data_IF_827131645308
#
_entry.id   IF_827131645308
#
_cell.length_a   1.000
_cell.length_b   1.000
_cell.length_c   1.000
_cell.angle_alpha   90.00
_cell.angle_beta   90.00
_cell.angle_gamma   90.00
#
_symmetry.space_group_name_H-M   'P 1'
#
loop_
_entity.id
_entity.type
_entity.pdbx_description
1 polymer ?
#
# COMPACT_ATOMS: atom_id res chain seq x y z
N UNK A 1 -6.21 18.74 -21.05
CA UNK A 1 -5.02 17.90 -20.72
C UNK A 1 -5.60 17.27 -19.56
N UNK A 2 -5.74 15.52 -19.23
CA UNK A 2 -5.95 15.24 -18.39
C UNK A 2 -4.88 14.80 -17.04
N UNK A 3 -5.46 15.56 -15.97
CA UNK A 3 -4.49 15.63 -14.52
C UNK A 3 -4.67 14.45 -13.61
N UNK A 4 -4.25 13.35 -13.38
CA UNK A 4 -4.43 11.94 -12.87
C UNK A 4 -4.72 12.17 -11.03
N UNK A 5 -3.63 13.00 -10.77
CA UNK A 5 -3.33 13.70 -9.24
C UNK A 5 -3.97 14.38 -8.65
N UNK A 6 -4.64 15.40 -9.70
CA UNK A 6 -5.95 16.32 -9.19
C UNK A 6 -7.44 15.33 -9.16
N UNK A 7 -7.31 14.89 -9.94
CA UNK A 7 -8.83 13.91 -10.52
C UNK A 7 -9.09 12.72 -9.39
N UNK A 8 -8.03 12.09 -8.91
CA UNK A 8 -8.02 10.59 -8.05
C UNK A 8 -7.42 11.13 -7.06
N UNK A 9 -6.92 11.83 -6.72
CA UNK A 9 -5.54 12.15 -5.76
C UNK A 9 -6.55 13.24 -4.44
N UNK A 10 -6.62 13.98 -5.51
CA UNK A 10 -6.99 15.65 -4.50
C UNK A 10 -5.95 16.15 -4.75
N UNK A 11 -4.84 16.15 -5.10
CA UNK A 11 -3.81 16.91 -4.90
C UNK A 11 -3.44 18.04 -5.90
N UNK A 12 -3.71 19.05 -6.05
CA UNK A 12 -3.40 20.29 -6.48
C UNK A 12 -1.98 20.82 -7.01
N UNK A 13 -1.91 21.11 -8.19
CA UNK A 13 -0.70 21.48 -8.76
C UNK A 13 0.37 22.24 -7.93
N UNK A 14 -0.12 23.35 -7.22
CA UNK A 14 0.73 24.25 -6.81
C UNK A 14 1.42 23.32 -5.61
N UNK A 15 1.20 22.13 -5.63
CA UNK A 15 1.93 21.24 -4.31
C UNK A 15 2.59 20.29 -4.93
N UNK A 16 3.42 20.66 -6.04
CA UNK A 16 4.23 19.79 -6.83
C UNK A 16 5.81 19.46 -6.87
N UNK A 17 6.42 18.37 -6.44
CA UNK A 17 6.36 17.11 -6.36
C UNK A 17 5.86 16.83 -5.26
N UNK A 18 4.58 15.69 -5.29
CA UNK A 18 3.59 15.16 -4.49
C UNK A 18 4.79 14.19 -3.49
N UNK A 19 4.45 14.37 -1.91
CA UNK A 19 5.26 13.85 -1.16
C UNK A 19 4.68 11.83 -0.99
N UNK A 20 5.40 11.00 -0.56
CA UNK A 20 5.12 10.00 -0.11
C UNK A 20 3.35 9.98 0.80
N UNK A 21 3.70 11.04 1.67
CA UNK A 21 2.44 11.42 2.74
C UNK A 21 1.29 12.09 1.84
N UNK A 22 1.41 12.84 1.17
CA UNK A 22 0.41 12.97 0.37
C UNK A 22 0.16 12.14 -0.85
N UNK A 23 0.83 11.43 -1.81
CA UNK A 23 0.20 10.72 -2.57
C UNK A 23 -0.92 9.27 -1.50
N UNK A 24 -0.44 9.04 -0.34
CA UNK A 24 -1.31 8.06 0.49
C UNK A 24 -2.59 8.82 1.45
N UNK A 25 -2.38 10.34 1.38
CA UNK A 25 -3.26 10.82 1.54
C UNK A 25 -3.63 10.82 3.43
N UNK A 26 -2.30 10.88 4.29
CA UNK A 26 -1.70 10.45 5.79
C UNK A 26 -1.39 11.74 5.87
N UNK A 27 -1.28 12.31 7.05
CA UNK A 27 -0.03 12.89 8.06
C UNK A 27 0.98 12.54 7.83
N UNK A 28 2.14 13.41 7.62
CA UNK A 28 3.79 12.77 8.10
C UNK A 28 3.83 12.52 8.88
N UNK A 29 3.02 13.27 10.52
CA UNK A 29 3.50 12.72 11.40
C UNK A 29 2.80 11.50 11.85
N UNK A 30 2.05 10.71 11.30
CA UNK A 30 1.83 9.61 10.97
C UNK A 30 3.26 8.34 10.84
N UNK A 31 2.58 7.14 12.02
CA UNK A 31 3.41 6.33 12.61
C UNK A 31 2.94 5.17 12.50
N UNK A 32 1.81 4.68 12.96
CA UNK A 32 1.12 3.38 12.74
C UNK A 32 1.35 2.67 11.45
N UNK A 33 1.99 1.03 11.47
CA UNK A 33 1.63 0.87 10.47
C UNK A 33 0.89 0.17 10.07
N UNK A 34 -0.44 -0.21 10.51
CA UNK A 34 -2.01 -0.02 10.60
C UNK A 34 -2.62 0.66 9.70
N UNK A 35 -2.36 2.27 9.64
CA UNK A 35 -3.05 3.55 9.12
C UNK A 35 -2.42 3.61 8.14
N UNK A 36 -0.96 3.11 7.58
CA UNK A 36 -0.44 3.25 6.40
C UNK A 36 -0.14 2.47 5.53
N UNK A 37 -0.55 0.84 5.53
CA UNK A 37 -1.12 -0.12 5.10
C UNK A 37 -2.72 0.11 4.86
N UNK A 38 -3.13 0.32 5.17
CA UNK A 38 -4.83 0.74 4.99
C UNK A 38 -4.80 2.05 4.16
N UNK A 39 -4.12 3.10 4.23
CA UNK A 39 -4.19 3.93 3.51
C UNK A 39 -3.84 3.55 2.12
N UNK A 40 -2.38 2.80 1.81
CA UNK A 40 -2.01 2.35 0.89
C UNK A 40 -2.90 1.55 0.23
N UNK A 41 -3.75 0.53 0.07
CA UNK A 41 -5.00 -0.09 0.18
C UNK A 41 -5.56 0.32 -0.63
N UNK A 42 -6.49 1.60 0.05
CA UNK A 42 -7.44 2.28 -0.04
C UNK A 42 -6.93 3.05 -1.52
N UNK A 43 -5.94 3.97 -1.47
CA UNK A 43 -5.51 4.62 -2.51
C UNK A 43 -5.24 3.32 -3.93
N UNK A 44 -4.72 2.27 -3.84
CA UNK A 44 -4.16 1.12 -4.48
C UNK A 44 -5.71 0.83 -5.24
N UNK A 45 -6.48 0.51 -4.32
CA UNK A 45 -7.91 -0.33 -5.11
C UNK A 45 -8.65 0.76 -5.94
N UNK A 46 -8.64 2.28 -5.16
CA UNK A 46 -9.27 3.41 -6.02
C UNK A 46 -8.63 3.47 -7.37
N UNK A 47 -7.73 3.34 -7.68
CA UNK A 47 -6.70 3.91 -8.45
C UNK A 47 -6.77 2.29 -10.06
N UNK A 48 -6.61 1.13 -9.14
CA UNK A 48 -6.78 0.00 -10.19
C UNK A 48 -7.74 -0.40 -10.67
N UNK A 49 -9.22 0.67 -10.25
CA UNK A 49 -10.75 0.85 -11.25
C UNK A 49 -10.26 1.69 -12.38
N UNK A 50 -9.01 2.31 -12.59
CA UNK A 50 -9.19 2.94 -14.19
C UNK A 50 -8.07 2.03 -15.02
N UNK A 51 -7.11 1.25 -14.58
CA UNK A 51 -6.52 0.40 -15.00
C UNK A 51 -6.79 -0.39 -16.63
N UNK A 52 -8.18 -0.13 -16.61
CA UNK A 52 -8.82 -0.99 -17.90
C UNK A 52 -9.68 -0.25 -18.87
N UNK A 53 -9.27 1.49 -18.53
CA UNK A 53 -9.81 2.85 -19.31
C UNK A 53 -8.75 3.53 -20.22
N UNK A 54 -9.03 4.30 -20.64
CA UNK A 54 -8.89 5.40 -21.45
C UNK A 54 -7.18 5.94 -20.77
N UNK A 55 -6.78 5.86 -19.31
CA UNK A 55 -5.88 6.36 -18.81
C UNK A 55 -5.38 5.34 -18.02
N UNK A 56 -5.37 3.94 -18.40
CA UNK A 56 -4.83 3.01 -17.82
C UNK A 56 -3.06 2.92 -17.57
N UNK A 57 -2.42 3.86 -18.54
CA UNK A 57 -0.96 4.42 -18.21
C UNK A 57 -0.73 5.10 -17.12
N UNK A 58 -1.56 6.42 -16.74
CA UNK A 58 -1.58 6.97 -15.75
C UNK A 58 -1.79 6.15 -14.39
N UNK A 59 -2.80 5.71 -14.55
CA UNK A 59 -3.27 4.44 -13.46
C UNK A 59 -2.24 3.50 -13.03
N UNK A 60 -1.20 2.83 -14.10
CA UNK A 60 -0.19 2.13 -13.64
C UNK A 60 1.27 3.22 -13.19
N UNK A 61 0.99 3.91 -13.58
CA UNK A 61 2.69 5.13 -13.06
C UNK A 61 2.08 5.37 -11.71
N UNK A 62 0.75 5.57 -11.10
CA UNK A 62 0.29 6.14 -9.84
C UNK A 62 0.52 5.03 -9.17
N UNK A 63 0.16 3.69 -9.20
CA UNK A 63 0.45 2.57 -8.68
C UNK A 63 1.50 2.22 -8.47
N UNK A 64 2.80 2.29 -9.32
CA UNK A 64 4.12 2.29 -8.77
C UNK A 64 4.58 3.47 -7.89
N UNK A 65 4.41 4.87 -7.88
CA UNK A 65 4.32 5.83 -7.01
C UNK A 65 4.02 5.37 -5.75
N UNK A 66 2.35 5.00 -5.31
CA UNK A 66 1.96 4.23 -4.39
C UNK A 66 2.70 2.71 -3.55
N UNK A 67 3.31 2.19 -4.70
CA UNK A 67 3.86 0.45 -4.19
C UNK A 67 5.40 1.52 -3.30
N UNK A 68 6.34 2.52 -4.22
CA UNK A 68 7.20 3.30 -3.76
C UNK A 68 7.00 3.89 -2.62
N UNK A 69 5.69 4.24 -2.12
CA UNK A 69 5.52 5.15 -0.92
C UNK A 69 5.61 3.93 0.42
N UNK A 70 4.83 3.13 0.04
CA UNK A 70 4.66 2.05 0.70
C UNK A 70 5.83 1.37 1.14
N UNK A 71 7.09 0.90 -0.10
CA UNK A 71 8.00 0.73 0.55
C UNK A 71 8.90 1.55 1.32
N UNK A 72 8.94 3.09 1.31
CA UNK A 72 9.61 3.54 2.01
C UNK A 72 9.05 4.02 3.32
N UNK A 73 8.01 4.16 3.73
CA UNK A 73 6.97 4.64 5.10
C UNK A 73 6.62 3.07 6.16
N UNK A 74 7.00 2.15 5.32
CA UNK A 74 6.77 0.82 6.04
C UNK A 74 7.77 0.84 6.77
N UNK A 75 9.18 0.78 6.38
CA UNK A 75 10.22 0.13 6.81
C UNK A 75 11.30 1.48 7.74
N UNK A 76 11.19 1.59 9.24
CA UNK A 76 11.57 2.54 9.83
C UNK A 76 12.61 3.10 9.14
N UNK A 77 13.89 2.76 8.68
CA UNK A 77 15.08 3.01 8.12
C UNK A 77 15.17 3.90 7.20
N UNK A 78 14.17 3.51 6.12
CA UNK A 78 13.84 4.36 5.09
C UNK A 78 13.07 5.52 4.87
N UNK A 79 12.20 5.19 5.83
CA UNK A 79 11.46 6.50 6.09
C UNK A 79 12.50 7.55 6.81
N UNK A 80 12.73 7.57 7.76
CA UNK A 80 14.04 8.00 8.76
C UNK A 80 14.68 8.66 8.01
N UNK A 81 15.48 8.38 6.85
CA UNK A 81 16.41 8.46 5.66
C UNK A 81 15.41 9.65 4.60
N UNK A 82 13.89 9.69 4.24
CA UNK A 82 13.49 9.90 3.04
C UNK A 82 12.59 11.62 4.28
N UNK A 83 12.60 11.25 5.56
CA UNK A 83 12.24 12.56 6.26
C UNK A 83 13.27 13.56 6.24
N UNK A 84 14.37 13.11 6.33
CA UNK A 84 15.86 13.67 6.40
C UNK A 84 15.92 14.37 5.00
N UNK A 85 15.70 14.19 4.21
CA UNK A 85 15.22 14.24 2.66
C UNK A 85 14.54 15.51 2.54
N UNK A 86 13.43 15.79 3.18
CA UNK A 86 12.47 16.61 3.05
C UNK A 86 12.76 17.83 4.17
N UNK A 87 13.59 17.31 5.31
CA UNK A 87 13.72 18.65 6.11
C UNK A 87 14.96 19.86 5.61
N UNK A 88 15.49 19.04 5.07
CA UNK A 88 16.72 19.77 4.15
C UNK A 88 18.02 19.79 4.90
N UNK A 89 18.94 20.64 5.10
CA UNK A 89 20.15 20.49 6.05
C UNK A 89 19.85 21.77 7.17
N UNK A 90 18.53 21.96 7.11
CA UNK A 90 18.39 22.97 8.16
C UNK A 90 17.16 22.62 8.92
N UNK A 91 15.87 21.70 9.07
CA UNK A 91 15.60 21.12 9.83
C UNK A 91 16.39 20.11 11.10
N UNK A 92 16.51 20.69 12.77
CA UNK A 92 16.97 19.51 13.52
C UNK A 92 15.61 18.85 13.95
N UNK A 93 16.48 17.75 14.08
CA UNK A 93 15.78 16.28 14.44
C UNK A 93 14.43 16.64 14.56
N UNK A 94 13.22 16.16 14.28
CA UNK A 94 11.72 15.31 14.80
C UNK A 94 12.43 15.28 16.90
N UNK A 95 12.21 16.43 17.42
CA UNK A 95 12.30 16.14 18.62
C UNK A 95 11.15 15.40 19.42
N UNK A 96 11.62 13.74 19.76
CA UNK A 96 10.57 13.58 20.44
C UNK A 96 10.65 13.75 21.89
N UNK A 97 9.68 15.15 22.01
CA UNK A 97 9.72 15.82 22.95
C UNK A 97 7.91 16.46 22.76
N UNK A 98 7.56 15.82 23.45
CA UNK A 98 7.16 15.83 24.46
C UNK A 98 5.85 14.82 25.27
N UNK A 99 6.32 13.45 26.00
CA UNK A 99 5.19 12.98 26.61
C UNK A 99 5.37 12.63 27.61
N UNK A 100 6.68 13.17 28.46
CA UNK A 100 7.13 13.14 29.53
C UNK A 100 6.28 14.51 30.38
N UNK A 101 5.09 14.78 30.27
CA UNK A 101 4.31 15.63 30.74
C UNK A 101 5.08 15.34 32.72
N UNK A 102 5.82 15.86 32.99
CA UNK A 102 6.53 16.14 34.23
C UNK A 102 5.47 16.54 34.87
N UNK A 103 5.10 15.66 36.21
CA UNK A 103 4.66 16.59 37.50
C UNK A 103 4.95 17.60 37.89
N UNK A 104 4.53 18.45 37.46
CA UNK A 104 4.23 20.19 38.04
C UNK A 104 2.59 20.44 38.53
N UNK A 105 2.15 19.60 40.18
CA UNK A 105 1.14 19.73 40.28
C UNK A 105 1.24 21.17 41.05
N UNK A 106 0.32 21.91 39.86
CA UNK A 106 -0.41 23.19 40.17
C UNK A 106 -1.29 23.24 41.48
N UNK A 107 -0.97 23.19 42.57
CA UNK A 107 -1.76 23.38 43.56
C UNK A 107 -3.00 24.21 43.42
N UNK A 108 -3.76 24.15 43.39
CA UNK A 108 -4.86 24.62 42.80
C UNK A 108 -5.86 24.43 44.35
N UNK A 109 -5.86 26.01 44.85
CA UNK A 109 -6.76 25.97 46.15
C UNK A 109 -8.45 25.73 46.41
N UNK A 110 -8.88 24.40 46.43
CA UNK A 110 -10.19 23.97 46.31
C UNK A 110 -11.01 25.01 46.50
N UNK A 111 -11.77 25.98 45.74
CA UNK A 111 -12.95 26.54 45.50
C UNK A 111 -14.51 25.61 45.37
N UNK A 112 -15.22 25.70 46.69
CA UNK A 112 -16.04 24.97 46.39
C UNK A 112 -17.80 24.38 44.98
N UNK A 113 -17.60 23.72 44.55
CA UNK A 113 -18.86 23.55 43.20
C UNK A 113 -19.94 24.03 43.65
N UNK A 114 -20.90 24.99 42.76
CA UNK A 114 -22.25 25.16 43.01
C UNK A 114 -23.27 24.23 42.28
N UNK A 115 -23.96 23.29 42.93
CA UNK A 115 -24.71 22.53 42.33
C UNK A 115 -25.27 22.63 41.24
N UNK A 116 -25.48 21.90 39.80
CA UNK A 116 -25.84 21.67 38.84
C UNK A 116 -27.20 21.64 39.02
N UNK A 117 -28.08 22.40 38.09
CA UNK A 117 -29.59 21.77 38.16
C UNK A 117 -30.49 20.48 37.75
N UNK A 118 -31.01 20.08 38.12
CA UNK A 118 -31.81 18.39 37.67
C UNK A 118 -31.74 18.89 35.96
N UNK A 119 -31.20 17.79 35.08
CA UNK A 119 -32.06 17.43 33.60
C UNK A 119 -33.00 16.95 34.12
N UNK A 120 -34.09 17.80 32.82
CA UNK A 120 -35.15 16.94 33.23
C UNK A 120 -35.20 15.72 32.02
N UNK A 121 -35.62 14.20 32.64
CA UNK A 121 -35.25 13.03 32.33
C UNK A 121 -35.74 12.93 30.99
N UNK A 122 -34.71 12.55 30.30
CA UNK A 122 -35.74 12.05 28.73
C UNK A 122 -36.51 10.84 28.54
N UNK A 123 -37.79 11.21 28.60
CA UNK A 123 -38.43 10.51 27.88
C UNK A 123 -38.09 9.11 27.09
N UNK A 124 -38.61 8.03 27.57
CA UNK A 124 -38.47 6.18 27.05
C UNK A 124 -38.55 6.68 25.68
N UNK A 125 -37.31 5.82 24.49
CA UNK A 125 -38.29 5.59 22.76
C UNK A 125 -39.15 5.10 22.94
N UNK A 126 -40.09 5.42 21.87
CA UNK A 126 -40.61 4.31 21.28
C UNK A 126 -40.54 2.64 20.68
N UNK A 127 -41.30 2.10 21.21
CA UNK A 127 -40.73 0.40 20.86
C UNK A 127 -40.83 1.03 18.89
N UNK A 128 -39.67 0.35 18.69
CA UNK A 128 -39.70 0.12 17.28
C UNK A 128 -40.31 -0.91 17.04
N UNK A 129 -40.96 -0.80 15.62
CA UNK A 129 -41.31 -2.22 15.01
C UNK A 129 -40.61 -3.26 14.57
N UNK A 130 -41.14 -4.26 15.37
CA UNK A 130 -39.85 -5.66 14.67
C UNK A 130 -40.80 -5.76 12.86
N UNK A 131 -39.22 -5.45 12.29
CA UNK A 131 -39.31 -5.51 10.59
C UNK A 131 -39.63 -7.44 11.01
N UNK A 132 -40.64 -7.67 10.27
CA UNK A 132 -41.33 -8.93 10.13
C UNK A 132 -40.34 -9.68 9.16
N UNK A 133 -39.21 -10.36 9.22
CA UNK A 133 -38.36 -10.45 8.23
C UNK A 133 -38.61 -11.74 7.32
N UNK A 134 -40.26 -11.93 7.48
CA UNK A 134 -40.72 -13.56 7.00
C UNK A 134 -41.25 -12.87 5.78
N UNK A 135 -41.59 -10.86 5.65
CA UNK A 135 -42.46 -10.95 5.05
C UNK A 135 -41.75 -10.07 3.53
N UNK A 136 -40.41 -10.64 3.64
CA UNK A 136 -39.37 -9.98 2.13
C UNK A 136 -38.85 -11.08 1.43
N UNK A 137 -39.27 -12.40 1.45
CA UNK A 137 -38.88 -13.50 0.81
C UNK A 137 -39.89 -13.29 -0.35
N UNK A 138 -39.74 -13.23 -1.94
CA UNK A 138 -39.99 -13.96 -2.54
C UNK A 138 -40.77 -15.35 -2.53
N UNK A 139 -41.98 -15.89 -3.08
CA UNK A 139 -42.61 -17.37 -2.61
C UNK A 139 -41.82 -17.89 -3.57
N UNK A 140 -41.06 -18.85 -2.70
CA UNK A 140 -40.20 -19.76 -3.23
C UNK A 140 -41.36 -21.14 -4.48
N UNK A 141 -41.18 -21.58 -5.72
CA UNK A 141 -42.17 -22.25 -6.17
C UNK A 141 -41.74 -23.74 -5.59
N UNK A 142 -43.11 -24.02 -4.63
CA UNK A 142 -43.51 -25.59 -3.87
C UNK A 142 -43.17 -26.18 -5.30
N UNK A 143 -41.98 -26.71 -4.84
CA UNK A 143 -42.08 -28.11 -5.92
C UNK A 143 -43.24 -29.23 -5.50
N UNK A 144 -43.73 -29.57 -6.79
CA UNK A 144 -45.01 -30.34 -6.51
C UNK A 144 -44.28 -31.56 -6.45
N UNK A 145 -44.23 -32.70 -6.03
CA UNK A 145 -43.92 -34.11 -6.09
C UNK A 145 -44.85 -34.52 -7.07
N UNK A 146 -44.09 -34.60 -8.50
CA UNK A 146 -45.60 -35.47 -9.23
C UNK A 146 -44.65 -36.87 -9.37
N UNK A 147 -44.86 -38.21 -9.08
CA UNK A 147 -44.50 -39.11 -9.22
C UNK A 147 -44.44 -39.68 -10.77
N UNK A 148 -43.92 -40.84 -10.90
CA UNK A 148 -43.86 -41.54 -12.31
C UNK A 148 -44.53 -41.23 -13.71
N UNK A 149 -43.30 -41.21 -14.23
CA UNK A 149 -43.69 -42.27 -15.80
C UNK A 149 -42.23 -43.01 -16.11
N UNK A 150 -42.17 -44.11 -16.24
CA UNK A 150 -41.36 -45.03 -16.37
C UNK A 150 -41.81 -44.44 -18.08
N UNK A 151 -40.20 -44.75 -19.05
CA UNK A 151 -40.14 -45.78 -20.60
C UNK A 151 -39.01 -45.31 -21.32
N UNK A 152 -38.77 -46.23 -21.92
CA UNK A 152 -37.49 -46.28 -22.95
C UNK A 152 -36.61 -45.05 -22.43
N UNK A 153 -34.97 -46.37 -22.59
CA UNK A 153 -34.91 -47.01 -23.56
C UNK A 153 -33.55 -46.95 -24.40
N UNK A 154 -32.35 -47.18 -24.13
CA UNK A 154 -31.64 -47.10 -25.30
C UNK A 154 -30.31 -46.61 -24.94
N UNK A 155 -29.18 -48.10 -24.83
CA UNK A 155 -27.91 -48.38 -25.38
C UNK A 155 -27.20 -47.05 -24.67
N UNK A 156 -25.70 -47.46 -23.90
CA UNK A 156 -24.43 -48.15 -24.08
C UNK A 156 -23.44 -47.75 -25.13
N UNK A 157 -22.32 -47.27 -24.67
CA UNK A 157 -20.75 -47.41 -25.10
C UNK A 157 -20.78 -46.53 -26.71
N UNK A 158 -20.38 -45.33 -26.10
CA UNK A 158 -19.39 -44.59 -27.72
C UNK A 158 -18.32 -44.56 -26.83
N UNK A 159 -17.21 -45.08 -26.85
CA UNK A 159 -15.70 -45.26 -26.76
C UNK A 159 -15.58 -44.16 -28.04
N UNK A 160 -14.86 -43.38 -28.02
CA UNK A 160 -13.86 -42.82 -29.17
C UNK A 160 -12.69 -41.66 -28.55
N UNK A 161 -11.79 -42.21 -28.00
CA UNK A 161 -10.68 -41.87 -28.32
C UNK A 161 -10.27 -40.09 -27.40
N UNK A 162 -9.22 -40.33 -26.32
CA UNK A 162 -8.19 -38.85 -26.31
C UNK A 162 -8.03 -38.12 -27.78
N UNK A 163 -7.98 -37.08 -27.70
CA UNK A 163 -7.18 -36.00 -27.88
C UNK A 163 -6.21 -35.19 -26.73
N UNK A 164 -5.11 -35.82 -26.06
CA UNK A 164 -4.28 -34.53 -26.18
C UNK A 164 -4.42 -32.92 -26.69
N UNK A 165 -4.40 -32.31 -25.86
CA UNK A 165 -4.65 -30.49 -26.43
C UNK A 165 -4.41 -30.04 -25.23
N UNK A 166 -2.92 -29.53 -24.29
CA UNK A 166 -2.55 -29.06 -23.62
C UNK A 166 -2.39 -27.79 -24.64
N UNK A 167 -3.36 -26.96 -25.08
CA UNK A 167 -3.13 -25.63 -25.46
C UNK A 167 -4.04 -24.77 -25.31
N UNK A 168 -3.15 -24.13 -24.09
CA UNK A 168 -3.47 -23.10 -23.61
C UNK A 168 -2.63 -22.30 -22.18
N UNK A 169 -1.34 -22.52 -23.17
CA UNK A 169 0.07 -21.72 -22.26
C UNK A 169 0.22 -20.85 -23.23
N UNK A 170 0.87 -19.84 -22.91
CA UNK A 170 1.28 -18.49 -23.98
C UNK A 170 -0.03 -17.37 -24.40
N UNK A 171 -0.27 -17.01 -23.29
CA UNK A 171 0.22 -15.20 -23.33
C UNK A 171 0.16 -14.60 -22.12
N UNK A 172 0.89 -15.60 -21.18
CA UNK A 172 1.88 -14.89 -19.90
C UNK A 172 3.30 -15.20 -19.94
N UNK A 173 3.90 -16.00 -21.11
CA UNK A 173 5.63 -16.10 -21.23
C UNK A 173 6.54 -14.67 -21.78
N UNK A 174 6.13 -13.64 -22.12
CA UNK A 174 7.27 -12.20 -22.05
C UNK A 174 7.18 -11.75 -21.41
N UNK A 175 6.71 -11.85 -19.95
CA UNK A 175 7.03 -11.23 -18.51
C UNK A 175 8.18 -11.80 -18.06
N UNK A 176 8.17 -13.24 -18.01
CA UNK A 176 9.11 -14.11 -16.94
C UNK A 176 10.54 -14.35 -17.79
N UNK A 177 10.34 -13.67 -19.57
CA UNK A 177 11.86 -14.10 -20.06
C UNK A 177 12.58 -12.54 -19.95
N UNK A 178 11.25 -11.22 -20.17
CA UNK A 178 11.95 -10.23 -19.49
C UNK A 178 12.41 -9.87 -18.41
N UNK A 179 11.91 -10.01 -17.88
CA UNK A 179 12.48 -10.26 -15.88
C UNK A 179 13.65 -11.22 -15.79
N UNK A 180 13.70 -12.04 -16.55
CA UNK A 180 14.60 -12.95 -16.23
C UNK A 180 15.99 -11.96 -17.06
N UNK A 181 16.22 -11.17 -18.76
CA UNK A 181 16.63 -10.38 -19.45
C UNK A 181 17.40 -9.28 -18.60
N UNK A 182 16.06 -8.70 -17.74
CA UNK A 182 16.45 -7.39 -16.63
C UNK A 182 17.36 -7.72 -15.80
N UNK A 183 17.22 -8.56 -14.48
CA UNK A 183 18.13 -9.26 -13.80
C UNK A 183 19.32 -10.14 -14.79
N UNK A 184 19.16 -10.14 -15.85
CA UNK A 184 20.47 -10.74 -15.70
C UNK A 184 21.16 -9.78 -16.51
N UNK A 185 20.58 -8.28 -16.87
CA UNK A 185 21.14 -7.12 -17.46
C UNK A 185 21.68 -6.28 -16.02
N UNK A 186 21.71 -5.97 -15.07
CA UNK A 186 21.77 -6.19 -14.08
C UNK A 186 22.79 -6.26 -13.05
N UNK A 187 22.64 -8.18 -13.11
CA UNK A 187 23.45 -8.64 -11.83
C UNK A 187 25.08 -8.52 -13.23
N UNK A 188 25.08 -8.50 -14.73
CA UNK A 188 26.21 -7.89 -15.65
C UNK A 188 26.70 -6.45 -15.13
N UNK A 189 25.79 -5.75 -15.21
CA UNK A 189 25.81 -4.25 -14.91
C UNK A 189 26.72 -4.22 -13.51
N UNK A 190 26.35 -4.86 -12.44
CA UNK A 190 26.54 -4.87 -11.40
C UNK A 190 28.39 -5.58 -11.13
N UNK A 191 28.71 -6.53 -11.41
CA UNK A 191 29.63 -7.14 -11.89
C UNK A 191 30.62 -6.11 -12.30
N UNK A 192 30.90 -4.94 -13.32
CA UNK A 192 31.80 -4.24 -13.44
C UNK A 192 32.21 -3.20 -12.58
N UNK A 193 31.29 -2.26 -11.91
CA UNK A 193 31.30 -1.60 -10.56
C UNK A 193 32.28 -2.14 -9.35
N UNK A 194 31.93 -3.50 -8.98
CA UNK A 194 32.52 -4.16 -8.04
C UNK A 194 34.19 -4.84 -8.27
N UNK A 195 34.36 -5.36 -9.66
CA UNK A 195 35.95 -5.27 -10.27
C UNK A 195 36.71 -4.00 -9.92
N UNK A 196 35.99 -2.24 -10.29
CA UNK A 196 37.10 -1.35 -10.47
C UNK A 196 37.70 -0.79 -9.15
N UNK A 197 36.59 -0.99 -8.03
CA UNK A 197 36.98 -0.93 -6.07
C UNK A 197 37.92 -1.76 -5.81
N UNK A 198 38.27 -3.23 -6.63
CA UNK A 198 39.22 -3.87 -6.04
C UNK A 198 40.89 -3.29 -6.37
N UNK A 199 41.14 -2.44 -7.71
CA UNK A 199 42.28 -2.46 -7.55
C UNK A 199 43.58 -2.19 -6.47
N UNK A 200 44.70 -2.76 -5.76
CA UNK A 200 44.85 -2.18 -4.55
C UNK A 200 45.51 -0.89 -5.22
N UNK A 201 45.49 0.03 -3.88
CA UNK A 201 45.92 0.85 -3.88
C UNK A 201 47.17 0.79 -3.83
N UNK A 202 47.85 1.59 -4.77
CA UNK A 202 49.35 2.00 -5.07
C UNK A 202 50.15 2.03 -3.38
N UNK A 203 50.93 1.25 -3.50
CA UNK A 203 52.06 0.85 -2.04
C UNK A 203 52.75 2.55 -2.33
N UNK A 204 52.91 3.27 -1.19
CA UNK A 204 53.79 4.24 -1.47
C UNK A 204 54.48 4.34 -1.81
N UNK A 205 54.72 5.21 -2.64
CA UNK A 205 56.93 5.34 -2.96
C UNK A 205 57.39 6.03 -1.63
N UNK A 206 58.57 5.01 -1.77
CA UNK A 206 59.44 5.50 -0.70
C UNK A 206 60.03 6.58 -1.20
N UNK A 207 60.35 7.68 -0.42
CA UNK A 207 61.22 9.03 -0.50
C UNK A 207 62.64 8.36 -0.02
N UNK A 208 63.42 8.48 -1.41
CA UNK A 208 64.76 7.97 -1.08
C UNK A 208 65.41 9.35 -0.55
N UNK A 209 65.75 8.61 0.47
CA UNK A 209 66.74 9.23 1.17
C UNK A 209 68.28 10.19 0.99
N UNK A 210 68.69 10.92 0.62
CA UNK A 210 69.85 11.73 -0.10
C UNK A 210 70.70 10.36 0.82
N UNK A 211 71.87 9.86 -0.55
CA UNK A 211 73.13 9.22 0.17
C UNK A 211 74.22 10.48 0.95
N UNK A 212 74.75 10.15 2.03
CA UNK A 212 75.65 11.20 2.39
C UNK A 212 76.40 9.50 3.06
N UNK A 213 77.86 10.32 2.22
CA UNK A 213 78.59 9.46 1.73
C UNK A 213 79.58 9.54 3.49
N UNK A 214 80.38 8.47 3.58
CA UNK A 214 81.85 8.29 3.97
C UNK A 214 82.16 6.57 3.85
#
# INVERSE_FOLDING_TARGET
MFDPYRKWLGIPEDRRPPTHYQLLGIQPDERDLDVIEAAVLRQSSFVRNFQTGPHADHATRILNEIAAARLCLVDPRRRAKYDAQLSGPSAPPPSQSSARHLDLAIDVPAAPAPAAPPRPASAPPPPRPALDLDQLLPPTPRRAAARDTRLSGGRALGRRRAASGSAGYIWQVPLVAVVLIVLSFIARTLGQTIAEQRAPRQPAVPVEAPRVEE
#
